data_IF_623087361478
#
_entry.id   IF_623087361478
#
_cell.length_a   1.000
_cell.length_b   1.000
_cell.length_c   1.000
_cell.angle_alpha   90.00
_cell.angle_beta   90.00
_cell.angle_gamma   90.00
#
_symmetry.space_group_name_H-M   'P 1'
#
loop_
_entity.id
_entity.type
_entity.pdbx_description
1 polymer ?
#
# COMPACT_ATOMS: atom_id res chain seq x y z
N UNK A 1 46.76 10.27 -19.76
CA UNK A 1 45.16 10.73 -20.15
C UNK A 1 44.56 10.42 -19.30
N UNK A 2 44.12 11.59 -18.48
CA UNK A 2 43.19 11.95 -17.52
C UNK A 2 41.56 11.90 -17.86
N UNK A 3 40.76 10.90 -17.45
CA UNK A 3 39.33 10.68 -18.17
C UNK A 3 38.63 12.47 -17.32
N UNK A 4 37.29 13.02 -18.55
CA UNK A 4 37.33 14.38 -18.52
C UNK A 4 36.24 14.25 -17.21
N UNK A 5 36.31 15.10 -16.37
CA UNK A 5 36.68 15.41 -15.11
C UNK A 5 34.43 15.41 -15.33
N UNK A 6 33.53 14.79 -15.05
CA UNK A 6 31.80 14.62 -15.14
C UNK A 6 31.58 16.13 -14.57
N UNK A 7 30.98 16.87 -14.95
CA UNK A 7 30.30 17.84 -14.09
C UNK A 7 29.62 17.52 -12.53
N UNK A 8 29.46 18.42 -11.40
CA UNK A 8 28.82 17.61 -10.00
C UNK A 8 27.62 17.77 -10.36
N UNK A 9 26.95 16.50 -10.01
CA UNK A 9 25.78 16.50 -9.73
C UNK A 9 25.09 15.94 -8.73
N UNK A 10 23.73 16.97 -8.54
CA UNK A 10 22.93 15.72 -7.48
C UNK A 10 21.70 15.21 -7.87
N UNK A 11 21.38 14.07 -7.32
CA UNK A 11 20.32 13.07 -7.17
C UNK A 11 19.43 13.73 -6.39
N UNK A 12 18.42 14.28 -7.15
CA UNK A 12 16.99 13.98 -6.64
C UNK A 12 15.99 13.82 -6.72
N UNK A 13 14.86 13.22 -5.56
CA UNK A 13 13.52 13.12 -6.12
C UNK A 13 13.45 11.92 -6.86
N UNK A 14 14.07 11.10 -6.54
CA UNK A 14 13.93 9.42 -6.97
C UNK A 14 13.19 8.62 -5.98
N UNK A 15 12.42 7.73 -6.48
CA UNK A 15 11.46 6.88 -5.47
C UNK A 15 12.10 5.44 -5.39
N UNK A 16 12.84 5.38 -6.05
CA UNK A 16 14.52 3.90 -5.74
C UNK A 16 15.19 4.14 -7.14
N UNK A 17 16.80 5.12 -6.21
CA UNK A 17 18.57 4.88 -6.97
C UNK A 17 18.43 3.07 -7.03
N UNK A 18 18.60 2.84 -7.93
CA UNK A 18 18.85 0.91 -8.20
C UNK A 18 19.77 1.43 -9.18
N UNK A 19 21.20 1.44 -8.00
CA UNK A 19 22.67 0.80 -8.45
C UNK A 19 23.39 -0.24 -8.95
N UNK A 20 22.57 -1.24 -8.95
CA UNK A 20 22.87 -3.03 -9.27
C UNK A 20 22.96 -3.63 -10.79
N UNK A 21 22.59 -1.93 -11.38
CA UNK A 21 22.56 -2.69 -12.87
C UNK A 21 23.74 -2.14 -13.31
N UNK A 22 23.77 -2.92 -14.76
CA UNK A 22 25.25 -2.42 -15.82
C UNK A 22 25.84 -1.49 -15.85
N UNK A 23 25.73 -0.25 -15.15
CA UNK A 23 25.94 0.93 -14.87
C UNK A 23 26.29 1.23 -13.54
N UNK A 24 26.41 0.88 -12.86
CA UNK A 24 27.07 0.90 -11.11
C UNK A 24 27.74 1.43 -10.88
N UNK A 25 28.84 0.46 -11.84
CA UNK A 25 30.58 1.12 -11.42
C UNK A 25 30.87 2.59 -11.49
N UNK A 26 30.31 3.44 -12.29
CA UNK A 26 30.02 4.70 -12.55
C UNK A 26 29.28 5.23 -12.18
N UNK A 27 27.78 4.78 -11.64
CA UNK A 27 26.90 5.47 -11.42
C UNK A 27 26.90 6.74 -10.28
N UNK A 28 28.34 6.53 -9.19
CA UNK A 28 28.26 7.86 -8.07
C UNK A 28 29.38 8.80 -8.81
N UNK A 29 30.07 8.34 -9.84
CA UNK A 29 30.86 9.44 -10.55
C UNK A 29 30.35 10.98 -10.81
N UNK A 30 30.88 12.08 -10.23
CA UNK A 30 30.47 13.40 -9.99
C UNK A 30 29.42 14.11 -9.23
N UNK A 31 29.31 12.61 -8.46
CA UNK A 31 27.47 12.74 -7.51
C UNK A 31 28.04 13.58 -6.59
N UNK A 32 27.73 14.58 -5.88
CA UNK A 32 27.99 15.43 -4.93
C UNK A 32 27.23 15.73 -3.77
N UNK A 33 25.87 15.31 -4.21
CA UNK A 33 24.90 15.14 -3.16
C UNK A 33 23.58 14.15 -3.66
N UNK A 34 22.98 13.38 -2.51
CA UNK A 34 21.86 12.51 -2.84
C UNK A 34 20.43 13.17 -2.07
N UNK A 35 19.12 13.63 -2.26
CA UNK A 35 18.80 14.30 -1.51
C UNK A 35 16.74 13.68 -2.00
N UNK A 36 16.55 13.29 -0.78
CA UNK A 36 14.50 12.93 -1.30
C UNK A 36 15.10 11.67 -2.32
N UNK A 37 15.49 10.79 -1.84
CA UNK A 37 15.54 9.51 -2.54
C UNK A 37 14.74 8.42 -1.28
N UNK A 38 13.75 7.55 -1.67
CA UNK A 38 12.61 7.08 -0.63
C UNK A 38 13.53 5.76 -0.50
N UNK A 39 14.52 5.08 -1.46
CA UNK A 39 15.30 4.16 -1.25
C UNK A 39 16.35 3.94 -2.34
N UNK A 40 18.12 3.41 -2.14
CA UNK A 40 18.74 3.03 -2.54
C UNK A 40 19.40 1.54 -2.38
N UNK A 41 18.85 0.83 -3.89
CA UNK A 41 19.63 0.00 -3.97
C UNK A 41 21.01 -0.40 -4.32
N UNK A 42 22.24 -0.63 -3.06
CA UNK A 42 23.77 -0.48 -3.41
C UNK A 42 24.43 -2.07 -3.55
N UNK A 43 25.23 -2.42 -4.78
CA UNK A 43 26.14 -3.26 -4.43
C UNK A 43 27.09 -2.84 -2.89
N UNK A 44 27.28 -4.33 -2.74
CA UNK A 44 28.40 -3.84 -1.21
C UNK A 44 29.42 -3.09 -1.40
N UNK A 45 30.34 -3.99 -2.74
CA UNK A 45 31.69 -3.18 -3.43
C UNK A 45 31.35 -1.26 -3.39
N UNK A 46 29.83 -1.18 -3.72
CA UNK A 46 29.96 0.95 -4.11
C UNK A 46 29.50 1.23 -2.17
N UNK A 47 28.81 0.55 -1.46
CA UNK A 47 28.87 1.09 -0.17
C UNK A 47 29.82 1.80 0.63
N UNK A 48 31.09 1.72 0.44
CA UNK A 48 32.20 2.89 0.82
C UNK A 48 32.09 4.02 -0.14
N UNK A 49 31.58 3.90 -1.49
CA UNK A 49 32.18 5.16 -1.86
C UNK A 49 30.06 6.12 -2.05
N UNK A 50 29.05 5.21 -1.47
CA UNK A 50 27.82 6.03 -1.56
C UNK A 50 28.03 6.55 0.07
N UNK A 51 28.88 5.69 1.03
CA UNK A 51 28.66 6.61 2.09
C UNK A 51 29.54 8.16 2.60
N UNK A 52 30.41 8.54 1.42
CA UNK A 52 31.61 9.36 1.35
C UNK A 52 30.68 10.49 0.50
N UNK A 53 29.48 10.39 0.26
CA UNK A 53 28.13 11.15 -0.30
C UNK A 53 27.41 11.96 0.23
N UNK A 54 27.35 13.23 0.81
CA UNK A 54 26.12 13.87 1.75
C UNK A 54 24.88 13.54 1.20
N UNK A 55 24.14 12.64 2.13
CA UNK A 55 22.80 12.24 2.11
C UNK A 55 21.67 12.89 2.58
N UNK A 56 20.75 13.47 2.18
CA UNK A 56 19.53 14.27 2.91
C UNK A 56 18.19 13.86 2.73
N UNK A 57 17.32 13.32 3.67
CA UNK A 57 16.04 12.82 3.57
C UNK A 57 16.47 11.10 2.61
N UNK A 58 16.95 10.45 2.72
CA UNK A 58 17.03 9.11 2.14
C UNK A 58 16.30 8.11 2.80
N UNK A 59 15.37 7.45 3.12
CA UNK A 59 14.93 6.95 3.89
C UNK A 59 15.24 5.29 4.29
N UNK A 60 15.83 4.90 3.09
CA UNK A 60 16.09 3.72 3.08
C UNK A 60 17.96 3.50 2.27
N UNK A 61 18.66 2.95 2.35
CA UNK A 61 19.76 1.93 2.07
C UNK A 61 19.62 0.73 1.84
N UNK A 62 19.88 0.10 1.19
CA UNK A 62 19.92 -1.64 0.76
C UNK A 62 20.82 -2.06 0.14
N UNK A 63 21.89 -3.04 0.81
CA UNK A 63 23.34 -3.55 0.17
C UNK A 63 22.52 -4.93 -0.16
N UNK A 64 23.36 -4.65 -1.35
CA UNK A 64 23.04 -6.08 -2.61
C UNK A 64 24.52 -6.77 -2.35
N UNK A 65 24.76 -8.08 -2.38
CA UNK A 65 25.85 -8.83 -2.43
C UNK A 65 26.34 -8.43 -4.22
N UNK A 66 27.39 -8.80 -3.83
CA UNK A 66 27.74 -8.56 -5.40
C UNK A 66 27.69 -9.53 -6.19
N UNK A 67 27.36 -9.54 -7.60
CA UNK A 67 27.38 -10.60 -8.38
C UNK A 67 25.73 -10.97 -8.74
N UNK A 68 25.04 -10.50 -7.37
CA UNK A 68 23.65 -11.14 -7.49
C UNK A 68 22.91 -10.45 -8.60
N UNK A 69 21.66 -11.14 -9.59
CA UNK A 69 21.11 -11.18 -10.46
C UNK A 69 19.59 -10.66 -9.49
N UNK A 70 19.72 -9.01 -9.83
CA UNK A 70 19.01 -8.04 -9.15
C UNK A 70 17.22 -7.86 -9.65
N UNK A 71 15.74 -8.34 -9.01
CA UNK A 71 14.56 -8.05 -9.65
C UNK A 71 13.80 -6.88 -9.23
N UNK A 72 13.64 -5.89 -9.27
CA UNK A 72 13.19 -5.67 -8.57
C UNK A 72 11.88 -5.26 -9.27
N UNK A 73 10.56 -5.37 -8.48
CA UNK A 73 9.18 -4.91 -8.60
C UNK A 73 8.80 -3.82 -7.92
N UNK A 74 7.92 -3.18 -8.43
CA UNK A 74 7.25 -2.20 -7.90
C UNK A 74 5.62 -1.92 -8.12
N UNK A 75 5.22 -1.42 -6.91
CA UNK A 75 3.90 -1.24 -6.72
C UNK A 75 3.19 -2.48 -5.76
N UNK A 76 1.95 -3.56 -5.57
CA UNK A 76 1.59 -4.66 -5.50
C UNK A 76 1.94 -5.48 -6.51
N UNK A 77 2.27 -6.74 -5.54
CA UNK A 77 2.62 -8.33 -6.41
C UNK A 77 2.36 -9.05 -5.71
N UNK A 78 1.54 -9.68 -6.78
CA UNK A 78 1.05 -11.17 -6.40
C UNK A 78 1.80 -12.16 -6.89
N UNK A 79 2.59 -13.31 -6.23
CA UNK A 79 2.61 -14.60 -6.44
C UNK A 79 2.36 -15.56 -5.51
N UNK A 80 2.60 -16.87 -5.89
CA UNK A 80 2.69 -17.92 -5.38
C UNK A 80 3.77 -18.24 -4.26
N UNK A 81 3.70 -18.89 -3.67
CA UNK A 81 4.77 -19.37 -2.58
C UNK A 81 6.04 -19.80 -3.30
N UNK A 82 5.64 -20.83 -4.29
CA UNK A 82 6.22 -21.00 -5.49
C UNK A 82 7.12 -20.68 -6.07
N UNK A 83 6.70 -19.01 -6.88
CA UNK A 83 7.55 -18.17 -7.19
C UNK A 83 8.88 -17.80 -6.94
N UNK A 84 8.76 -17.84 -5.28
CA UNK A 84 10.09 -17.82 -4.81
C UNK A 84 11.10 -18.71 -4.67
N UNK A 85 10.91 -19.89 -5.16
CA UNK A 85 11.69 -21.06 -5.12
C UNK A 85 13.25 -20.56 -5.65
N UNK A 86 13.81 -21.54 -5.77
CA UNK A 86 15.47 -21.22 -6.65
C UNK A 86 15.24 -21.18 -7.89
N UNK A 87 15.80 -19.93 -8.60
CA UNK A 87 15.46 -19.87 -10.24
C UNK A 87 15.85 -21.15 -10.66
N UNK A 88 15.47 -21.32 -12.03
CA UNK A 88 15.51 -22.58 -12.67
C UNK A 88 17.11 -22.97 -13.13
N UNK A 89 17.99 -22.31 -13.41
CA UNK A 89 19.08 -21.95 -14.03
C UNK A 89 20.46 -21.66 -12.89
N UNK A 90 19.85 -21.76 -11.84
CA UNK A 90 20.57 -21.64 -10.77
C UNK A 90 21.44 -20.52 -10.31
N UNK A 91 20.62 -19.35 -10.83
CA UNK A 91 21.54 -18.17 -10.67
C UNK A 91 21.16 -17.35 -9.16
N UNK A 92 22.05 -17.00 -8.62
CA UNK A 92 21.48 -16.10 -7.38
C UNK A 92 20.79 -14.89 -7.57
N UNK A 93 19.46 -15.02 -7.08
CA UNK A 93 19.08 -13.99 -7.00
C UNK A 93 18.51 -13.46 -6.26
N UNK A 94 18.23 -11.37 -6.22
CA UNK A 94 17.81 -11.23 -5.39
C UNK A 94 16.86 -10.51 -5.60
N UNK A 95 15.25 -10.49 -5.01
CA UNK A 95 14.28 -10.22 -5.45
C UNK A 95 13.49 -9.04 -4.50
N UNK A 96 13.91 -7.69 -4.98
CA UNK A 96 13.19 -6.55 -4.22
C UNK A 96 12.18 -6.12 -4.41
N UNK A 97 11.22 -5.60 -3.82
CA UNK A 97 9.58 -5.15 -3.74
C UNK A 97 9.66 -3.94 -3.39
N UNK A 98 9.33 -2.95 -3.63
CA UNK A 98 9.15 -2.14 -3.59
C UNK A 98 7.11 -1.24 -3.23
N UNK A 99 6.65 -1.38 -2.05
CA UNK A 99 5.54 -1.79 -1.97
C UNK A 99 5.13 -2.87 -1.01
N UNK A 100 4.01 -3.86 -1.99
CA UNK A 100 3.33 -4.73 -1.53
C UNK A 100 3.33 -5.95 -2.20
N UNK A 101 4.15 -7.33 -1.20
CA UNK A 101 4.32 -8.47 -1.61
C UNK A 101 3.18 -9.32 -1.41
N UNK A 102 2.68 -9.67 -1.79
CA UNK A 102 0.80 -10.65 -1.54
C UNK A 102 1.23 -12.27 -2.04
N UNK A 103 1.81 -13.19 -1.15
CA UNK A 103 1.50 -14.54 -1.46
C UNK A 103 0.63 -15.30 -1.44
N UNK A 104 -0.14 -16.00 -2.45
CA UNK A 104 -1.45 -16.51 -2.31
C UNK A 104 -1.41 -18.11 -2.21
N UNK A 105 -0.11 -18.72 -1.41
CA UNK A 105 0.11 -20.42 -1.02
C UNK A 105 1.62 -19.84 -0.37
N UNK A 106 1.15 -20.71 0.78
CA UNK A 106 2.45 -20.95 1.75
C UNK A 106 3.90 -20.82 1.11
N UNK A 107 4.97 -20.01 1.12
CA UNK A 107 6.63 -19.80 0.90
C UNK A 107 7.33 -20.83 1.90
N UNK A 108 6.72 -22.02 1.57
CA UNK A 108 7.55 -23.71 2.40
C UNK A 108 9.09 -23.18 1.55
N UNK A 109 9.38 -23.09 0.64
CA UNK A 109 11.16 -23.58 -0.47
C UNK A 109 11.63 -22.25 -0.55
N UNK A 110 11.68 -21.46 0.12
CA UNK A 110 12.46 -19.70 -0.33
C UNK A 110 13.37 -19.83 -1.01
N UNK A 111 14.12 -19.44 -2.66
CA UNK A 111 15.60 -19.86 -2.97
C UNK A 111 15.84 -19.35 -3.55
N UNK A 112 15.72 -17.54 -2.86
CA UNK A 112 15.95 -16.55 -3.15
C UNK A 112 15.97 -15.45 -2.39
N UNK A 113 17.23 -14.46 -2.06
CA UNK A 113 16.83 -13.28 -1.10
C UNK A 113 15.65 -12.83 -1.47
N UNK A 114 15.01 -12.52 -0.22
CA UNK A 114 14.17 -11.16 -0.62
C UNK A 114 14.22 -10.28 0.46
N UNK A 115 14.14 -9.03 -0.55
CA UNK A 115 13.86 -7.54 0.22
C UNK A 115 12.63 -7.12 0.05
N UNK A 116 11.78 -6.56 0.54
CA UNK A 116 10.65 -5.79 0.49
C UNK A 116 10.85 -4.39 1.57
N UNK A 117 10.48 -3.42 0.48
CA UNK A 117 10.20 -2.17 1.08
C UNK A 117 9.03 -1.81 0.95
N UNK A 118 7.99 -2.19 1.93
CA UNK A 118 7.05 -2.25 2.18
C UNK A 118 6.31 -2.98 3.12
N UNK A 119 5.33 -4.07 2.44
CA UNK A 119 4.73 -4.66 3.36
C UNK A 119 4.43 -6.46 2.43
N UNK A 120 4.76 -7.23 3.28
CA UNK A 120 4.59 -8.67 3.11
C UNK A 120 3.45 -9.13 3.41
N UNK A 121 2.51 -9.67 2.90
CA UNK A 121 1.29 -10.92 3.27
C UNK A 121 1.23 -11.81 2.39
N UNK A 122 1.31 -12.57 3.44
CA UNK A 122 1.38 -14.46 2.94
C UNK A 122 0.43 -15.14 3.89
N UNK A 123 0.12 -16.74 3.72
CA UNK A 123 -0.84 -17.07 4.49
C UNK A 123 0.09 -17.97 5.23
N UNK A 124 -0.78 -17.86 6.45
CA UNK A 124 0.17 -18.53 7.28
C UNK A 124 0.80 -20.03 7.53
N UNK A 125 1.90 -20.57 7.72
CA UNK A 125 2.70 -21.39 7.55
C UNK A 125 4.01 -21.02 6.63
N UNK A 126 3.88 -19.64 6.39
CA UNK A 126 5.03 -19.14 5.49
C UNK A 126 6.36 -18.60 6.45
N UNK A 127 6.00 -18.58 7.44
CA UNK A 127 7.02 -18.29 8.59
C UNK A 127 8.43 -18.53 8.42
N UNK A 128 8.28 -20.12 8.37
CA UNK A 128 9.74 -20.20 8.46
C UNK A 128 11.13 -20.07 7.35
N UNK A 129 9.63 -20.16 6.03
CA UNK A 129 10.53 -19.71 4.84
C UNK A 129 10.42 -18.70 4.42
N UNK A 130 9.92 -17.72 4.81
CA UNK A 130 10.02 -16.27 4.92
C UNK A 130 11.28 -15.93 5.52
N UNK A 131 10.97 -16.62 6.67
CA UNK A 131 12.20 -15.84 8.24
C UNK A 131 13.51 -16.06 7.79
N UNK A 132 14.13 -17.21 6.97
CA UNK A 132 15.17 -17.32 6.44
C UNK A 132 15.55 -16.34 4.86
N UNK A 133 14.68 -16.43 4.38
CA UNK A 133 15.10 -15.34 3.19
C UNK A 133 14.98 -13.74 3.07
N UNK A 134 14.04 -13.59 3.96
CA UNK A 134 13.89 -12.00 4.20
C UNK A 134 15.13 -11.66 4.80
N UNK A 135 15.73 -11.37 3.63
CA UNK A 135 17.07 -10.07 4.07
C UNK A 135 16.73 -8.81 4.64
N UNK A 136 15.98 -8.17 3.99
CA UNK A 136 15.39 -7.20 4.55
C UNK A 136 14.05 -6.28 4.48
N UNK A 137 13.58 -6.40 5.46
CA UNK A 137 12.01 -5.65 5.48
C UNK A 137 11.89 -4.13 6.17
N UNK A 138 11.67 -2.98 5.07
CA UNK A 138 11.28 -1.87 5.79
C UNK A 138 9.10 -2.01 5.70
N UNK A 139 8.66 -2.24 7.15
CA UNK A 139 7.44 -2.05 7.34
C UNK A 139 7.04 -3.82 7.94
N UNK A 140 5.85 -4.69 7.44
CA UNK A 140 5.49 -5.24 8.24
C UNK A 140 5.10 -6.79 7.68
N UNK A 141 5.08 -7.82 8.48
CA UNK A 141 4.76 -8.97 7.86
C UNK A 141 3.41 -9.42 8.42
N UNK A 142 2.34 -9.59 7.39
CA UNK A 142 1.10 -9.84 7.98
C UNK A 142 0.52 -11.27 7.31
N UNK A 143 0.72 -12.32 8.59
CA UNK A 143 -0.06 -13.37 7.91
C UNK A 143 -1.80 -13.90 8.18
N UNK A 144 -1.89 -14.41 7.25
CA UNK A 144 -3.56 -14.64 6.91
C UNK A 144 -3.63 -16.24 6.84
N UNK A 145 -5.19 -16.27 7.81
CA UNK A 145 -5.56 -17.93 7.81
C UNK A 145 -5.49 -18.32 6.27
N UNK A 146 -5.05 -19.88 6.30
CA UNK A 146 -5.16 -20.40 5.33
C UNK A 146 -5.15 -21.97 5.36
N UNK A 147 -6.11 -22.69 4.80
CA UNK A 147 -6.09 -24.28 4.36
C UNK A 147 -5.45 -24.62 3.13
N UNK A 148 -5.10 -25.56 3.45
CA UNK A 148 -4.63 -26.40 2.27
C UNK A 148 -5.23 -26.41 1.22
N UNK A 149 -4.86 -25.81 -0.16
CA UNK A 149 -5.53 -26.27 -1.12
C UNK A 149 -6.76 -24.83 -1.70
N UNK A 150 -6.32 -24.26 -0.59
CA UNK A 150 -7.65 -22.58 -0.89
C UNK A 150 -7.18 -21.80 -2.24
N UNK A 151 -8.25 -21.29 -2.61
CA UNK A 151 -7.64 -20.22 -3.82
C UNK A 151 -7.61 -18.82 -3.15
N UNK A 152 -6.81 -18.18 -3.48
CA UNK A 152 -6.62 -16.80 -2.83
C UNK A 152 -7.24 -15.54 -3.48
N UNK A 153 -8.30 -15.19 -3.77
CA UNK A 153 -8.79 -14.24 -4.65
C UNK A 153 -8.34 -12.88 -4.27
N UNK A 154 -7.30 -12.10 -5.20
CA UNK A 154 -6.88 -10.55 -4.72
C UNK A 154 -7.78 -9.39 -5.06
N UNK A 155 -8.26 -8.45 -4.61
CA UNK A 155 -8.45 -7.20 -5.34
C UNK A 155 -8.23 -6.51 -4.50
N UNK A 156 -8.38 -4.92 -5.36
CA UNK A 156 -7.92 -4.01 -4.86
C UNK A 156 -9.24 -3.43 -3.67
N UNK A 157 -9.00 -2.36 -3.12
CA UNK A 157 -10.34 -1.44 -2.29
C UNK A 157 -11.49 -1.01 -3.36
N UNK A 158 -12.53 -1.03 -2.77
CA UNK A 158 -13.43 0.10 -3.55
C UNK A 158 -15.37 -0.38 -3.26
N UNK A 159 -15.69 0.38 -3.58
CA UNK A 159 -17.20 -0.07 -3.79
C UNK A 159 -17.82 -1.17 -4.15
N UNK A 160 -18.01 -2.31 -4.01
CA UNK A 160 -18.89 -3.49 -4.16
C UNK A 160 -20.06 -3.89 -3.74
N UNK A 161 -21.26 -4.59 -4.75
CA UNK A 161 -22.21 -5.24 -3.83
C UNK A 161 -21.78 -6.47 -2.65
N UNK A 162 -22.93 -6.81 -1.74
CA UNK A 162 -22.72 -7.68 -1.20
C UNK A 162 -22.59 -9.43 -1.06
N UNK A 163 -23.82 -9.35 -2.89
CA UNK A 163 -23.15 -10.70 -3.56
C UNK A 163 -22.23 -11.20 -4.19
N UNK A 164 -21.06 -9.88 -3.75
CA UNK A 164 -19.67 -10.33 -4.42
C UNK A 164 -19.24 -11.87 -3.21
N UNK A 165 -19.53 -11.30 -1.61
CA UNK A 165 -19.14 -12.16 -0.43
C UNK A 165 -19.56 -13.48 -0.80
N UNK A 166 -20.90 -13.60 -1.68
CA UNK A 166 -21.32 -15.17 -1.59
C UNK A 166 -20.55 -15.94 -2.58
N UNK A 167 -19.99 -15.83 -3.17
CA UNK A 167 -18.66 -16.75 -3.90
C UNK A 167 -18.91 -17.54 -4.53
N UNK A 168 -20.30 -17.52 -5.63
CA UNK A 168 -21.13 -18.57 -6.75
C UNK A 168 -20.51 -19.40 -7.28
N UNK A 169 -19.07 -19.28 -7.73
CA UNK A 169 -18.68 -19.76 -8.62
C UNK A 169 -17.16 -20.46 -7.73
N UNK A 170 -17.62 -20.46 -6.50
CA UNK A 170 -15.86 -20.24 -5.65
C UNK A 170 -15.92 -22.02 -5.25
N UNK A 171 -15.31 -22.35 -4.19
CA UNK A 171 -15.22 -23.24 -3.26
C UNK A 171 -14.82 -23.14 -1.78
N UNK A 172 -15.79 -23.53 -0.60
CA UNK A 172 -16.14 -22.82 0.64
C UNK A 172 -14.69 -22.55 1.25
N UNK A 173 -13.40 -23.28 0.60
CA UNK A 173 -12.40 -23.21 1.58
C UNK A 173 -11.45 -21.82 0.62
N UNK A 174 -11.82 -21.00 -0.02
CA UNK A 174 -11.36 -20.16 -1.02
C UNK A 174 -11.20 -18.32 0.15
N UNK A 175 -9.91 -18.12 -0.40
CA UNK A 175 -10.48 -16.96 0.93
C UNK A 175 -9.94 -15.52 -0.12
N UNK A 176 -10.97 -14.75 0.22
CA UNK A 176 -10.46 -12.83 -0.44
C UNK A 176 -9.70 -12.61 0.39
N UNK A 177 -8.58 -11.32 -0.49
CA UNK A 177 -7.72 -10.39 0.16
C UNK A 177 -8.19 -9.43 -0.66
N UNK A 178 -8.50 -8.54 0.07
CA UNK A 178 -8.86 -6.93 -0.21
C UNK A 178 -7.84 -6.03 0.38
N UNK A 179 -6.81 -5.37 -0.99
CA UNK A 179 -6.15 -4.44 -0.69
C UNK A 179 -6.55 -3.47 -0.55
N UNK A 180 -6.47 -2.02 0.28
CA UNK A 180 -7.38 -0.96 0.90
C UNK A 180 -8.95 -1.03 1.51
N UNK A 181 -9.49 -0.35 0.96
CA UNK A 181 -10.74 0.37 2.07
C UNK A 181 -11.79 -0.87 0.90
N UNK A 182 -12.51 -1.47 1.71
CA UNK A 182 -13.59 -2.57 1.18
C UNK A 182 -14.62 -1.83 1.68
N UNK A 183 -15.85 -1.30 0.39
CA UNK A 183 -17.10 -0.46 0.67
C UNK A 183 -18.51 -1.09 0.32
N UNK A 184 -18.94 -2.36 1.09
CA UNK A 184 -20.15 -2.86 0.68
C UNK A 184 -21.57 -1.83 0.86
N UNK A 185 -21.97 -1.88 -0.92
CA UNK A 185 -23.18 -1.14 -1.02
C UNK A 185 -24.84 -1.78 -0.94
N UNK A 186 -24.51 -2.98 -0.94
CA UNK A 186 -25.61 -3.68 -0.66
C UNK A 186 -25.46 -4.71 0.72
N UNK A 187 -26.52 -5.10 1.04
CA UNK A 187 -26.54 -6.34 2.53
C UNK A 187 -26.09 -7.01 1.72
N UNK A 188 -25.15 -7.65 2.68
CA UNK A 188 -24.58 -9.39 2.88
C UNK A 188 -25.46 -10.57 3.11
N UNK A 189 -25.61 -11.10 2.39
CA UNK A 189 -26.99 -12.33 2.62
C UNK A 189 -26.16 -13.39 3.03
N UNK A 190 -25.00 -13.88 2.26
CA UNK A 190 -24.02 -15.00 2.66
C UNK A 190 -22.69 -14.89 2.33
N UNK A 191 -21.66 -14.86 2.88
CA UNK A 191 -20.06 -15.37 2.84
C UNK A 191 -20.29 -16.53 2.46
N UNK A 192 -19.83 -16.70 1.24
CA UNK A 192 -19.05 -18.08 0.48
C UNK A 192 -18.10 -17.94 0.55
N UNK A 193 -16.86 -17.15 0.90
CA UNK A 193 -15.24 -17.50 1.48
C UNK A 193 -14.75 -17.76 2.69
N UNK A 194 -14.08 -18.89 3.10
CA UNK A 194 -13.68 -19.29 4.48
C UNK A 194 -13.35 -18.08 5.30
N UNK A 195 -12.21 -16.73 4.48
CA UNK A 195 -12.20 -16.13 5.42
C UNK A 195 -12.28 -15.12 3.85
N UNK A 196 -12.41 -13.69 4.68
CA UNK A 196 -12.70 -12.44 3.96
C UNK A 196 -11.63 -11.61 4.83
N UNK A 197 -10.39 -11.03 3.87
CA UNK A 197 -8.91 -10.66 4.84
C UNK A 197 -9.11 -9.04 4.03
N UNK A 198 -9.51 -7.82 5.08
CA UNK A 198 -8.76 -6.83 4.30
C UNK A 198 -8.06 -5.72 4.98
N UNK A 199 -7.15 -5.57 3.88
CA UNK A 199 -5.81 -4.93 4.52
C UNK A 199 -6.32 -3.17 4.79
N UNK A 200 -6.88 -2.88 5.33
CA UNK A 200 -7.54 -1.51 5.02
C UNK A 200 -9.09 -1.78 6.08
N UNK A 201 -9.93 -0.42 5.78
CA UNK A 201 -11.33 -0.67 6.41
C UNK A 201 -11.88 -1.37 5.50
N UNK A 202 -13.58 -1.82 6.25
CA UNK A 202 -14.56 -2.56 6.00
C UNK A 202 -15.44 -1.79 6.30
N UNK A 203 -16.28 -1.16 5.20
CA UNK A 203 -17.77 -0.22 5.54
C UNK A 203 -19.04 -1.01 5.23
N UNK A 204 -19.87 -1.22 5.67
CA UNK A 204 -20.87 -2.18 5.85
C UNK A 204 -21.94 -1.05 6.02
N UNK A 205 -22.76 -1.51 5.21
CA UNK A 205 -24.17 -1.18 5.36
C UNK A 205 -24.90 -1.76 6.98
N UNK A 206 -26.11 -0.79 7.27
CA UNK A 206 -26.38 -0.63 8.96
C UNK A 206 -27.15 -2.41 8.41
N UNK A 207 -27.17 -3.24 9.55
CA UNK A 207 -27.88 -4.57 9.53
C UNK A 207 -27.10 -5.99 8.89
N UNK A 208 -25.90 -5.32 8.63
CA UNK A 208 -24.74 -6.57 7.92
C UNK A 208 -24.03 -7.06 8.95
N UNK A 209 -23.55 -6.24 9.88
CA UNK A 209 -22.75 -6.61 11.09
C UNK A 209 -22.65 -8.12 11.72
N UNK A 210 -23.90 -8.68 11.66
CA UNK A 210 -24.18 -10.07 12.16
C UNK A 210 -23.68 -10.77 10.74
N UNK A 211 -23.44 -10.76 9.84
CA UNK A 211 -23.18 -11.56 8.76
C UNK A 211 -21.85 -11.47 8.29
N UNK A 212 -20.62 -10.32 8.58
CA UNK A 212 -19.74 -10.36 8.72
C UNK A 212 -18.96 -10.12 9.43
N UNK A 213 -19.46 -10.62 10.92
CA UNK A 213 -18.62 -10.74 12.10
C UNK A 213 -18.55 -12.30 12.05
N UNK A 214 -17.01 -12.42 12.51
CA UNK A 214 -16.54 -13.77 12.19
C UNK A 214 -16.33 -14.18 11.00
N UNK A 215 -16.40 -13.79 10.11
CA UNK A 215 -15.33 -14.13 8.33
C UNK A 215 -14.70 -12.95 7.94
N UNK A 216 -15.22 -11.65 8.20
CA UNK A 216 -14.13 -10.40 7.95
C UNK A 216 -13.45 -10.47 8.84
N UNK A 217 -12.29 -10.27 8.47
CA UNK A 217 -11.19 -10.03 9.56
C UNK A 217 -10.33 -8.72 8.32
N UNK A 218 -9.99 -7.57 9.39
CA UNK A 218 -9.47 -6.43 8.94
C UNK A 218 -7.68 -6.86 9.56
N UNK A 219 -6.62 -6.04 9.05
CA UNK A 219 -5.45 -6.16 9.26
C UNK A 219 -5.08 -4.37 8.85
N UNK A 220 -4.90 -3.77 10.16
CA UNK A 220 -4.66 -2.13 10.24
C UNK A 220 -5.71 -1.84 10.39
N UNK A 221 -6.83 -1.96 9.75
CA UNK A 221 -7.97 -1.21 9.64
C UNK A 221 -9.45 -1.48 10.47
N UNK A 222 -10.58 -1.19 9.95
CA UNK A 222 -11.38 -1.33 11.44
C UNK A 222 -12.78 -1.81 10.11
N UNK A 223 -13.78 -2.49 10.75
CA UNK A 223 -15.24 -2.23 10.53
C UNK A 223 -16.24 -0.83 10.85
N UNK A 224 -16.78 -0.60 9.72
CA UNK A 224 -17.28 0.86 9.93
C UNK A 224 -18.96 0.74 9.72
N UNK A 225 -19.61 0.83 10.47
CA UNK A 225 -20.87 0.47 9.86
C UNK A 225 -21.26 2.04 9.25
N UNK A 226 -21.94 2.40 7.97
CA UNK A 226 -21.84 3.63 7.54
C UNK A 226 -23.89 3.82 7.85
N UNK A 227 -24.35 5.15 8.10
CA UNK A 227 -25.57 5.14 8.09
C UNK A 227 -26.22 6.30 7.11
N UNK A 228 -25.31 7.00 6.38
CA UNK A 228 -25.79 7.62 4.68
C UNK A 228 -24.82 6.84 3.85
N UNK A 229 -25.53 6.87 2.95
CA UNK A 229 -24.98 6.35 1.53
C UNK A 229 -23.15 6.73 1.27
N UNK A 230 -22.50 5.69 1.18
CA UNK A 230 -21.24 5.63 1.09
C UNK A 230 -20.88 6.53 -0.26
N UNK A 231 -19.92 7.05 -0.76
CA UNK A 231 -19.40 7.48 -1.66
C UNK A 231 -17.61 7.62 -1.92
N UNK A 232 -17.48 6.90 -2.97
CA UNK A 232 -15.57 6.22 -2.62
C UNK A 232 -15.19 7.01 -3.84
N UNK A 233 -14.11 8.26 -3.48
CA UNK A 233 -13.19 8.54 -4.34
C UNK A 233 -11.71 7.73 -4.44
N UNK A 234 -11.62 6.93 -5.80
CA UNK A 234 -9.78 6.31 -5.73
C UNK A 234 -9.03 6.84 -6.65
N UNK A 235 -8.28 7.66 -6.24
CA UNK A 235 -7.34 8.23 -6.80
C UNK A 235 -6.88 9.42 -6.43
N UNK A 236 -6.96 10.43 -7.01
CA UNK A 236 -6.43 12.15 -7.36
C UNK A 236 -7.93 12.46 -7.49
N UNK A 237 -8.64 13.31 -6.56
CA UNK A 237 -9.63 14.02 -6.71
C UNK A 237 -9.92 15.73 -6.38
N UNK A 238 -10.53 16.29 -6.29
CA UNK A 238 -10.31 17.84 -5.95
C UNK A 238 -12.44 18.13 -5.45
N UNK A 239 -12.83 18.67 -4.21
CA UNK A 239 -14.28 18.51 -4.34
C UNK A 239 -14.12 19.91 -4.14
N UNK A 240 -15.39 20.80 -4.60
CA UNK A 240 -15.76 21.84 -4.44
C UNK A 240 -16.88 22.36 -3.52
N UNK A 241 -17.72 23.97 -3.57
CA UNK A 241 -18.70 23.87 -2.32
C UNK A 241 -19.76 23.21 -3.55
N UNK A 242 -19.63 23.30 -4.79
CA UNK A 242 -20.74 22.74 -6.10
C UNK A 242 -20.82 21.28 -5.65
N UNK A 243 -19.89 20.67 -5.39
CA UNK A 243 -19.90 19.26 -5.35
C UNK A 243 -20.86 19.12 -4.07
N UNK A 244 -20.83 19.70 -3.05
CA UNK A 244 -21.71 19.56 -1.70
C UNK A 244 -22.99 20.09 -1.72
N UNK A 245 -23.40 21.37 -2.69
CA UNK A 245 -24.60 21.78 -2.92
C UNK A 245 -24.78 21.05 -3.75
N UNK A 246 -24.59 20.14 -4.31
CA UNK A 246 -25.49 19.17 -5.53
C UNK A 246 -25.91 17.56 -4.84
N UNK A 247 -25.50 17.59 -3.32
CA UNK A 247 -25.89 16.65 -2.47
C UNK A 247 -27.30 16.42 -1.66
N UNK A 248 -28.47 15.78 -2.54
CA UNK A 248 -29.85 16.11 -2.09
C UNK A 248 -29.80 15.44 -0.21
N UNK A 249 -29.11 14.81 0.06
CA UNK A 249 -28.92 14.02 1.31
C UNK A 249 -27.14 13.93 1.75
N UNK A 250 -26.98 14.06 3.28
CA UNK A 250 -25.32 13.74 3.92
C UNK A 250 -25.19 12.65 2.93
N UNK A 251 -23.69 12.35 2.81
CA UNK A 251 -23.04 10.74 2.67
C UNK A 251 -22.36 10.49 3.53
N UNK A 252 -21.81 9.59 3.37
CA UNK A 252 -20.55 8.48 3.73
C UNK A 252 -19.16 9.12 3.23
N UNK A 253 -18.58 10.11 3.09
CA UNK A 253 -17.30 10.49 2.56
C UNK A 253 -16.25 9.51 2.00
N UNK A 254 -15.58 8.43 1.12
CA UNK A 254 -14.82 7.33 1.43
C UNK A 254 -13.59 8.22 0.31
N UNK A 255 -12.46 8.40 1.00
CA UNK A 255 -11.29 8.82 0.28
C UNK A 255 -10.32 7.85 -0.02
N UNK A 256 -9.33 7.17 -0.66
CA UNK A 256 -8.60 6.49 -0.92
C UNK A 256 -7.73 6.79 -2.08
N UNK A 257 -6.51 7.31 -1.42
CA UNK A 257 -5.65 8.17 -2.27
C UNK A 257 -5.18 9.59 -1.65
N UNK A 258 -5.49 10.63 -2.76
CA UNK A 258 -5.19 12.21 -2.55
C UNK A 258 -6.45 13.00 -2.87
N UNK A 259 -7.06 13.60 -1.91
CA UNK A 259 -7.92 15.01 -2.15
C UNK A 259 -7.92 16.08 -1.49
N UNK A 260 -8.20 17.14 -2.60
CA UNK A 260 -8.15 18.40 -2.42
C UNK A 260 -9.32 18.80 -2.23
N UNK A 261 -9.58 19.67 -0.79
CA UNK A 261 -10.90 20.07 -0.89
C UNK A 261 -10.50 22.23 -1.23
N UNK A 262 -11.25 22.59 -2.13
CA UNK A 262 -11.06 23.81 -2.56
C UNK A 262 -11.44 24.90 -1.83
N UNK A 263 -11.13 25.95 -1.50
CA UNK A 263 -11.36 27.11 -0.83
C UNK A 263 -12.62 27.97 -0.68
N UNK A 264 -13.43 27.34 -1.53
CA UNK A 264 -14.65 27.51 -1.45
C UNK A 264 -15.83 27.10 -0.69
N UNK A 265 -15.06 25.80 -0.32
CA UNK A 265 -15.61 24.97 0.79
C UNK A 265 -15.39 25.57 2.16
N UNK A 266 -16.62 25.50 2.47
CA UNK A 266 -17.27 25.62 4.00
C UNK A 266 -16.82 24.78 5.14
N UNK A 267 -17.04 25.27 6.63
CA UNK A 267 -16.89 24.06 7.69
C UNK A 267 -18.35 23.60 7.46
N UNK A 268 -19.48 24.96 7.19
CA UNK A 268 -21.05 24.19 7.09
C UNK A 268 -21.45 23.45 5.81
N UNK A 269 -20.72 23.39 4.89
CA UNK A 269 -20.73 22.19 3.56
C UNK A 269 -20.36 20.76 4.29
N UNK A 270 -19.16 20.75 5.07
CA UNK A 270 -18.48 19.80 5.71
C UNK A 270 -20.19 19.57 6.89
N UNK A 271 -20.46 20.08 7.35
CA UNK A 271 -21.43 19.49 8.68
C UNK A 271 -22.60 19.36 8.42
N UNK A 272 -23.49 19.46 6.77
CA UNK A 272 -24.08 19.95 6.91
C UNK A 272 -24.67 18.34 5.59
N UNK A 273 -23.38 18.08 4.94
CA UNK A 273 -23.53 17.54 3.75
C UNK A 273 -22.79 16.19 3.96
N UNK A 274 -21.56 15.97 5.20
CA UNK A 274 -20.69 15.08 5.09
C UNK A 274 -20.77 13.95 6.74
N UNK A 275 -22.06 13.44 6.58
CA UNK A 275 -21.90 12.17 7.98
C UNK A 275 -20.83 11.77 8.32
N UNK A 276 -20.03 11.52 7.67
CA UNK A 276 -18.99 10.19 7.80
C UNK A 276 -17.59 10.18 7.36
N UNK A 277 -16.33 10.51 7.33
CA UNK A 277 -15.49 10.28 6.51
C UNK A 277 -14.60 9.38 6.68
N UNK A 278 -14.19 8.57 5.96
CA UNK A 278 -13.00 7.37 5.95
C UNK A 278 -11.67 8.13 4.94
N UNK A 279 -10.99 8.13 5.74
CA UNK A 279 -9.67 8.48 4.74
C UNK A 279 -8.82 7.50 4.90
N UNK A 280 -8.44 7.29 3.72
CA UNK A 280 -7.02 6.31 2.95
C UNK A 280 -5.97 7.47 2.50
N UNK A 281 -4.91 7.60 2.64
CA UNK A 281 -3.99 8.31 2.31
C UNK A 281 -3.98 10.20 2.68
N UNK A 282 -4.24 10.65 1.80
CA UNK A 282 -3.99 12.51 2.21
C UNK A 282 -5.34 13.45 1.25
N UNK A 283 -5.78 14.06 2.68
CA UNK A 283 -6.68 15.12 2.40
C UNK A 283 -6.13 16.33 2.68
N UNK A 284 -5.81 17.16 1.55
CA UNK A 284 -5.34 18.91 1.72
C UNK A 284 -7.07 19.29 2.06
N UNK A 285 -6.99 20.71 2.73
CA UNK A 285 -7.81 21.55 2.68
C UNK A 285 -8.02 22.71 3.43
N UNK A 286 -8.75 23.77 3.30
CA UNK A 286 -8.40 25.04 3.65
C UNK A 286 -8.66 25.25 5.33
N UNK A 287 -7.98 25.45 6.01
CA UNK A 287 -7.55 25.23 7.44
C UNK A 287 -8.84 25.56 8.43
N UNK A 288 -9.48 26.82 7.89
CA UNK A 288 -10.54 26.15 8.74
C UNK A 288 -11.68 25.25 8.41
N UNK A 289 -11.59 24.54 7.20
CA UNK A 289 -12.38 23.68 7.32
C UNK A 289 -11.78 21.93 7.77
N UNK A 290 -10.76 21.99 7.77
CA UNK A 290 -9.84 20.93 8.37
C UNK A 290 -10.31 19.88 10.25
N UNK A 291 -10.96 21.28 10.82
CA UNK A 291 -11.48 20.72 12.12
C UNK A 291 -12.57 20.36 11.78
N UNK A 292 -13.48 20.87 10.83
CA UNK A 292 -15.22 19.70 10.57
C UNK A 292 -14.00 18.76 10.02
N UNK A 293 -13.94 18.69 9.06
CA UNK A 293 -13.12 17.00 8.80
C UNK A 293 -12.69 16.22 9.72
N UNK A 294 -12.24 16.48 10.72
CA UNK A 294 -11.81 15.88 11.92
C UNK A 294 -13.17 15.40 12.87
N UNK A 295 -13.96 16.19 12.94
CA UNK A 295 -15.10 15.98 13.55
C UNK A 295 -15.62 14.42 13.07
N UNK A 296 -15.75 14.50 11.69
CA UNK A 296 -16.49 13.72 11.00
C UNK A 296 -15.74 12.54 10.48
N UNK A 297 -14.71 12.86 10.83
CA UNK A 297 -14.05 11.59 10.85
C UNK A 297 -14.13 9.75 11.61
N UNK A 298 -13.97 8.90 11.02
CA UNK A 298 -14.64 7.66 11.29
C UNK A 298 -13.40 6.80 11.96
N UNK A 299 -12.65 6.51 10.34
CA UNK A 299 -11.44 6.22 10.25
C UNK A 299 -10.46 7.60 9.41
N UNK A 300 -9.41 7.66 10.07
CA UNK A 300 -8.00 8.46 9.37
C UNK A 300 -6.80 7.58 9.57
N UNK A 301 -6.78 6.71 8.41
CA UNK A 301 -5.33 5.93 7.44
C UNK A 301 -4.23 6.71 6.72
N UNK A 302 -3.97 8.13 7.54
CA UNK A 302 -4.00 9.07 6.43
C UNK A 302 -3.59 10.28 7.19
N UNK A 303 -3.31 11.25 6.23
CA UNK A 303 -3.30 13.11 6.87
C UNK A 303 -4.22 13.67 6.31
N UNK A 304 -4.97 14.37 7.25
CA UNK A 304 -5.50 15.80 6.83
C UNK A 304 -4.92 17.31 6.93
N UNK A 305 -4.30 17.70 6.16
CA UNK A 305 -3.38 18.84 5.88
C UNK A 305 -4.09 20.07 5.70
N UNK A 306 -3.28 21.16 6.13
CA UNK A 306 -4.01 22.44 5.86
C UNK A 306 -3.12 22.71 4.15
N UNK A 307 -3.93 23.53 3.30
CA UNK A 307 -3.72 24.10 2.24
C UNK A 307 -2.40 25.19 2.20
N UNK A 308 -2.23 26.07 3.19
CA UNK A 308 -1.11 26.26 3.60
C UNK A 308 -0.08 26.22 4.15
N UNK A 309 -0.17 24.58 4.68
CA UNK A 309 1.25 24.10 5.25
C UNK A 309 2.04 23.55 4.24
N UNK A 310 3.37 23.71 3.64
CA UNK A 310 4.02 23.08 3.06
C UNK A 310 4.38 21.85 3.15
N UNK A 311 4.40 20.71 2.07
CA UNK A 311 4.68 19.27 3.02
C UNK A 311 6.55 19.45 2.69
N UNK A 312 6.64 19.20 4.30
CA UNK A 312 7.66 19.17 4.93
C UNK A 312 8.53 17.52 4.84
#
# INVERSE_FOLDING_TARGET
MTSPERPPREISHVALLDLTGAAAATALDGVTRISEVAAILVPESLLSKLSSIPMDRVAATVPIPDGRRVRVFTGQIVLSGEALAAPPDGAEETLVVTGQLILTSPALNVGRDVVVLGQVIAPAGSETGLGLSLRRLTGQVVYYPYTEGARVHVRGGGAMGGEVLANPAGQPTDVLLVSGTLVLTSSVEKIGYAQVVVLGNVLVPRGAEANVTGHVHTQGGRVIVYDAPPRVFDGKHTLSAGYFELLDKPITLVIDGKCTIDDDVTSEHIRSKVAGLVLDGKLVAPRNVVPALQVVALALDGTIAASDERDE
#
